data_IF_492781562202
#
_entry.id   IF_492781562202
#
_cell.length_a   1.000
_cell.length_b   1.000
_cell.length_c   1.000
_cell.angle_alpha   90.00
_cell.angle_beta   90.00
_cell.angle_gamma   90.00
#
_symmetry.space_group_name_H-M   'P 1'
#
loop_
_entity.id
_entity.type
_entity.pdbx_description
1 polymer ?
2 non-polymer ?
3 water ?
#
# COMPACT_ATOMS: atom_id res chain seq x y z
N UNK A 1 -7.79 11.36 25.48
CA UNK A 1 -6.64 11.22 26.45
C UNK A 1 -5.45 10.39 25.83
N UNK A 2 -5.65 9.09 25.59
CA UNK A 2 -4.78 8.23 24.74
C UNK A 2 -4.80 8.69 23.28
N UNK A 3 -3.63 8.74 22.65
CA UNK A 3 -3.50 9.11 21.22
C UNK A 3 -2.29 8.49 20.50
N UNK A 4 -2.49 8.16 19.23
CA UNK A 4 -1.42 7.61 18.38
C UNK A 4 -1.43 8.31 17.01
N UNK A 5 -0.33 9.01 16.70
CA UNK A 5 -0.08 9.48 15.33
C UNK A 5 1.05 8.64 14.67
N UNK A 6 0.76 8.18 13.45
CA UNK A 6 1.68 7.37 12.66
C UNK A 6 1.68 7.93 11.27
N UNK A 7 2.85 8.11 10.65
CA UNK A 7 2.91 8.83 9.34
C UNK A 7 4.17 8.52 8.58
N UNK A 8 4.05 8.49 7.25
CA UNK A 8 5.28 8.40 6.47
C UNK A 8 6.19 9.63 6.68
N UNK A 9 7.49 9.47 6.48
CA UNK A 9 8.39 10.58 6.43
C UNK A 9 7.72 11.66 5.58
N UNK A 10 7.55 12.87 6.13
CA UNK A 10 6.93 13.97 5.37
C UNK A 10 7.90 14.49 4.31
N UNK A 11 9.16 14.09 4.43
CA UNK A 11 10.21 14.45 3.49
C UNK A 11 10.28 13.58 2.23
N UNK A 12 11.39 13.71 1.52
CA UNK A 12 11.62 12.94 0.31
C UNK A 12 12.84 12.02 0.48
N UNK A 13 12.64 10.77 0.14
CA UNK A 13 13.68 9.78 0.20
C UNK A 13 13.95 9.35 -1.22
N UNK A 14 15.21 9.15 -1.56
CA UNK A 14 15.48 8.68 -2.89
C UNK A 14 16.12 7.28 -2.79
N UNK A 15 16.07 6.54 -3.88
CA UNK A 15 16.46 5.16 -3.93
C UNK A 15 17.99 5.01 -4.01
N UNK A 16 18.44 3.76 -3.94
CA UNK A 16 19.87 3.45 -3.85
C UNK A 16 20.26 3.06 -2.44
N UNK A 17 21.57 2.89 -2.27
CA UNK A 17 22.21 2.49 -1.02
C UNK A 17 22.24 3.69 -0.09
N UNK A 18 21.53 3.60 1.02
CA UNK A 18 21.25 4.81 1.77
C UNK A 18 22.55 5.17 2.44
N UNK A 19 23.01 6.44 2.28
CA UNK A 19 24.28 6.86 2.86
C UNK A 19 24.15 7.11 4.37
N UNK A 20 22.94 7.28 4.87
CA UNK A 20 22.72 7.36 6.32
C UNK A 20 21.50 6.56 6.75
N UNK A 21 21.26 6.46 8.06
CA UNK A 21 19.99 5.99 8.57
C UNK A 21 18.88 6.87 8.04
N UNK A 22 17.78 6.27 7.64
CA UNK A 22 16.66 7.10 7.18
C UNK A 22 15.36 6.61 7.82
N UNK A 23 14.58 7.57 8.33
CA UNK A 23 13.27 7.33 8.88
C UNK A 23 12.26 7.05 7.77
N UNK A 24 11.59 5.91 7.85
CA UNK A 24 10.47 5.62 6.93
C UNK A 24 9.09 6.12 7.45
N UNK A 25 8.90 6.10 8.78
CA UNK A 25 7.61 6.40 9.37
C UNK A 25 7.94 6.97 10.74
N UNK A 26 7.14 7.94 11.18
CA UNK A 26 7.29 8.43 12.56
C UNK A 26 6.14 7.84 13.37
N UNK A 27 6.37 7.62 14.65
CA UNK A 27 5.39 6.94 15.48
C UNK A 27 5.34 7.69 16.77
N UNK A 28 4.25 8.39 16.98
CA UNK A 28 4.15 9.11 18.25
C UNK A 28 2.97 8.65 19.17
N UNK A 29 3.32 8.36 20.41
CA UNK A 29 2.40 7.70 21.35
C UNK A 29 2.35 8.47 22.67
N UNK A 30 1.16 8.76 23.19
CA UNK A 30 1.11 9.33 24.53
C UNK A 30 -0.25 9.36 25.21
N UNK A 31 -0.21 9.40 26.54
CA UNK A 31 -1.40 9.49 27.39
C UNK A 31 -0.97 10.11 28.72
N UNK A 32 -1.77 11.03 29.25
CA UNK A 32 -1.51 11.62 30.60
C UNK A 32 -2.07 10.71 31.73
N UNK A 33 -3.28 10.19 31.50
CA UNK A 33 -3.84 9.06 32.27
C UNK A 33 -2.77 8.01 32.62
N UNK A 34 -2.92 7.31 33.75
CA UNK A 34 -1.75 6.48 34.20
C UNK A 34 -1.55 5.18 33.39
N UNK A 35 -0.31 4.67 33.30
CA UNK A 35 0.01 3.53 32.43
C UNK A 35 1.44 3.02 32.55
N UNK A 36 1.71 1.85 32.01
CA UNK A 36 3.01 1.26 32.24
C UNK A 36 3.86 1.24 30.99
N UNK A 37 3.21 1.15 29.82
CA UNK A 37 3.95 0.93 28.61
C UNK A 37 3.17 0.86 27.30
N UNK A 38 3.93 0.61 26.23
CA UNK A 38 3.43 0.68 24.88
C UNK A 38 4.09 -0.44 24.10
N UNK A 39 3.34 -1.01 23.16
CA UNK A 39 3.93 -2.02 22.26
C UNK A 39 3.41 -1.82 20.87
N UNK A 40 4.27 -2.05 19.89
CA UNK A 40 3.83 -2.01 18.49
C UNK A 40 3.87 -3.43 17.92
N UNK A 41 2.73 -3.86 17.42
CA UNK A 41 2.59 -5.21 16.85
C UNK A 41 2.43 -5.08 15.31
N UNK A 42 3.49 -5.48 14.61
CA UNK A 42 3.43 -5.47 13.15
C UNK A 42 2.45 -6.59 12.69
N UNK A 43 1.39 -6.20 11.97
CA UNK A 43 0.35 -7.13 11.52
C UNK A 43 0.46 -7.49 10.02
N UNK A 44 -0.27 -8.54 9.59
CA UNK A 44 -0.35 -8.93 8.18
C UNK A 44 1.00 -9.21 7.52
N UNK A 45 1.17 -8.70 6.30
CA UNK A 45 2.37 -8.86 5.45
C UNK A 45 3.58 -8.32 6.37
N UNK A 46 3.35 -7.32 7.26
CA UNK A 46 4.43 -6.73 8.13
C UNK A 46 4.92 -7.59 9.33
N UNK A 47 4.17 -8.60 9.71
CA UNK A 47 4.60 -9.55 10.72
C UNK A 47 6.12 -9.81 10.69
N UNK A 48 6.80 -9.63 11.81
CA UNK A 48 8.25 -9.79 11.80
C UNK A 48 9.05 -8.47 11.79
N UNK A 49 8.38 -7.35 11.48
CA UNK A 49 9.00 -6.03 11.51
C UNK A 49 9.40 -5.60 10.12
N UNK A 50 8.50 -5.76 9.16
CA UNK A 50 8.78 -5.45 7.76
C UNK A 50 7.87 -4.41 7.19
N UNK A 51 8.39 -3.68 6.19
CA UNK A 51 7.57 -2.92 5.26
C UNK A 51 7.62 -3.66 3.90
N UNK A 52 6.59 -3.53 3.07
CA UNK A 52 6.48 -4.32 1.82
C UNK A 52 6.29 -3.38 0.63
N UNK A 53 7.10 -3.57 -0.42
CA UNK A 53 7.05 -2.65 -1.55
C UNK A 53 5.89 -2.97 -2.47
N UNK A 54 5.50 -2.02 -3.31
CA UNK A 54 4.45 -2.27 -4.34
C UNK A 54 4.80 -3.44 -5.25
N UNK A 55 6.06 -3.82 -5.24
CA UNK A 55 6.63 -4.86 -6.09
C UNK A 55 6.75 -6.18 -5.29
N UNK A 56 6.48 -6.14 -4.00
CA UNK A 56 6.58 -7.32 -3.15
C UNK A 56 7.88 -7.63 -2.42
N UNK A 57 8.78 -6.66 -2.28
CA UNK A 57 10.02 -6.89 -1.54
C UNK A 57 9.77 -6.49 -0.12
N UNK A 58 10.33 -7.27 0.81
CA UNK A 58 10.18 -7.06 2.20
C UNK A 58 11.43 -6.43 2.76
N UNK A 59 11.34 -5.26 3.39
CA UNK A 59 12.52 -4.65 3.98
C UNK A 59 12.35 -4.42 5.48
N UNK A 60 13.28 -4.95 6.27
CA UNK A 60 13.26 -4.79 7.75
C UNK A 60 13.38 -3.35 8.25
N UNK A 61 12.70 -3.10 9.36
CA UNK A 61 12.68 -1.77 9.95
C UNK A 61 13.24 -1.89 11.34
N UNK A 62 13.75 -0.77 11.88
CA UNK A 62 14.23 -0.69 13.27
C UNK A 62 13.47 0.38 14.06
N UNK A 63 13.35 0.20 15.36
CA UNK A 63 12.76 1.25 16.17
C UNK A 63 13.86 2.03 16.91
N UNK A 64 13.80 3.35 16.93
CA UNK A 64 14.76 4.08 17.75
C UNK A 64 14.54 3.76 19.23
N UNK A 65 13.30 3.93 19.68
CA UNK A 65 12.95 3.97 21.12
C UNK A 65 12.62 2.63 21.75
N UNK A 66 12.23 1.63 20.96
CA UNK A 66 11.58 0.45 21.53
C UNK A 66 12.46 -0.75 21.45
N UNK A 67 12.27 -1.74 22.32
CA UNK A 67 13.02 -2.97 22.13
C UNK A 67 12.23 -4.00 21.36
N UNK A 68 12.93 -4.66 20.44
CA UNK A 68 12.35 -5.64 19.57
C UNK A 68 12.44 -7.00 20.23
N UNK A 69 11.30 -7.69 20.35
CA UNK A 69 11.28 -9.09 20.82
C UNK A 69 10.69 -10.06 19.76
N UNK A 70 11.58 -10.73 19.04
CA UNK A 70 11.18 -11.65 17.98
C UNK A 70 10.10 -12.65 18.38
N UNK A 71 10.25 -13.33 19.51
CA UNK A 71 9.35 -14.44 19.89
C UNK A 71 7.93 -13.98 20.18
N UNK A 72 7.70 -12.67 20.33
CA UNK A 72 6.35 -12.12 20.64
C UNK A 72 5.78 -11.39 19.45
N UNK A 73 6.60 -11.14 18.44
CA UNK A 73 6.26 -10.23 17.34
C UNK A 73 5.87 -8.82 17.83
N UNK A 74 6.73 -8.19 18.63
CA UNK A 74 6.52 -6.79 18.96
C UNK A 74 7.72 -6.03 19.41
N UNK A 75 7.58 -4.74 19.26
CA UNK A 75 8.47 -3.75 19.85
C UNK A 75 7.77 -3.28 21.10
N UNK A 76 8.54 -2.96 22.14
CA UNK A 76 7.90 -2.41 23.35
C UNK A 76 8.75 -1.40 24.12
N UNK A 77 8.09 -0.48 24.79
CA UNK A 77 8.78 0.43 25.69
C UNK A 77 7.96 0.55 26.99
N UNK A 78 8.62 0.40 28.12
CA UNK A 78 7.96 0.67 29.40
C UNK A 78 8.15 2.13 29.71
N UNK A 79 7.05 2.83 30.01
CA UNK A 79 7.12 4.24 30.28
C UNK A 79 5.93 4.78 31.04
N UNK A 80 6.19 5.20 32.30
CA UNK A 80 5.17 5.73 33.25
C UNK A 80 4.67 7.16 32.98
N UNK A 81 5.30 7.89 32.05
CA UNK A 81 5.18 9.40 31.93
C UNK A 81 4.13 9.97 30.98
N UNK A 82 3.61 11.19 31.27
CA UNK A 82 2.56 11.88 30.44
C UNK A 82 2.96 12.49 29.06
N UNK A 83 4.26 12.51 28.74
CA UNK A 83 4.77 13.14 27.47
C UNK A 83 4.57 12.29 26.16
N UNK A 84 4.05 12.85 25.04
CA UNK A 84 4.05 12.12 23.71
C UNK A 84 5.46 11.43 23.68
N UNK A 85 5.54 10.13 23.39
CA UNK A 85 6.81 9.45 22.99
C UNK A 85 6.98 9.55 21.45
N UNK A 86 8.10 10.08 20.95
CA UNK A 86 8.37 10.10 19.47
C UNK A 86 9.44 9.08 19.12
N UNK A 87 9.04 8.16 18.25
CA UNK A 87 9.88 7.09 17.76
C UNK A 87 9.91 7.20 16.25
N UNK A 88 11.00 6.71 15.68
CA UNK A 88 11.20 6.64 14.24
C UNK A 88 11.31 5.15 13.88
N UNK A 89 10.58 4.73 12.85
CA UNK A 89 10.83 3.44 12.29
C UNK A 89 11.66 3.74 11.06
N UNK A 90 12.86 3.14 11.01
CA UNK A 90 13.91 3.53 10.07
C UNK A 90 14.66 2.34 9.49
N UNK A 91 15.31 2.58 8.36
CA UNK A 91 16.37 1.67 7.84
C UNK A 91 17.77 2.20 8.17
N UNK A 92 18.68 1.27 8.45
CA UNK A 92 20.11 1.54 8.66
C UNK A 92 20.89 2.00 7.40
N UNK A 93 21.87 2.89 7.59
CA UNK A 93 22.87 3.19 6.55
C UNK A 93 23.29 1.91 5.80
N UNK A 94 23.40 1.98 4.47
CA UNK A 94 23.73 0.81 3.72
C UNK A 94 22.53 0.08 3.16
N UNK A 95 21.35 0.25 3.76
CA UNK A 95 20.15 -0.45 3.22
C UNK A 95 19.87 0.06 1.81
N UNK A 96 19.70 -0.88 0.89
CA UNK A 96 19.36 -0.57 -0.48
C UNK A 96 17.84 -0.42 -0.61
N UNK A 97 17.40 0.77 -1.02
CA UNK A 97 16.00 1.03 -1.24
C UNK A 97 15.77 1.13 -2.72
N UNK A 98 14.53 0.89 -3.16
CA UNK A 98 14.13 0.90 -4.57
C UNK A 98 13.17 2.03 -4.85
N UNK A 99 12.98 2.41 -6.14
CA UNK A 99 11.92 3.39 -6.50
C UNK A 99 10.57 2.67 -6.52
N UNK A 100 9.80 2.85 -5.46
CA UNK A 100 8.59 2.11 -5.24
C UNK A 100 7.92 2.74 -4.00
N UNK A 101 6.84 2.10 -3.54
CA UNK A 101 6.11 2.58 -2.40
C UNK A 101 6.12 1.44 -1.39
N UNK A 102 6.52 1.77 -0.16
CA UNK A 102 6.54 0.79 0.92
C UNK A 102 5.36 0.96 1.89
N UNK A 103 4.77 -0.17 2.32
CA UNK A 103 3.58 -0.20 3.21
C UNK A 103 3.92 -0.88 4.53
N UNK A 104 3.43 -0.33 5.64
CA UNK A 104 3.55 -0.98 6.96
C UNK A 104 2.15 -0.95 7.57
N UNK A 105 1.77 -2.04 8.25
CA UNK A 105 0.52 -2.07 9.03
C UNK A 105 0.91 -2.59 10.36
N UNK A 106 0.31 -2.06 11.42
CA UNK A 106 0.56 -2.56 12.80
C UNK A 106 -0.55 -2.26 13.79
N UNK A 107 -0.36 -2.69 15.03
CA UNK A 107 -1.29 -2.34 16.10
C UNK A 107 -0.50 -1.83 17.29
N UNK A 108 -0.81 -0.60 17.74
CA UNK A 108 -0.17 -0.08 18.97
C UNK A 108 -1.08 -0.43 20.18
N UNK A 109 -0.46 -0.90 21.26
CA UNK A 109 -1.23 -1.21 22.46
C UNK A 109 -0.62 -0.50 23.65
N UNK A 110 -1.50 0.23 24.35
CA UNK A 110 -1.15 0.80 25.64
C UNK A 110 -1.60 -0.18 26.75
N UNK A 111 -0.69 -0.49 27.68
CA UNK A 111 -0.98 -1.35 28.82
C UNK A 111 -0.59 -0.75 30.21
N UNK A 112 -1.14 -1.35 31.28
CA UNK A 112 -0.80 -1.02 32.68
C UNK A 112 -0.29 -2.28 33.39
N UNK A 113 0.57 -2.08 34.38
CA UNK A 113 1.15 -3.20 35.12
C UNK A 113 0.45 -3.38 36.48
N UNK A 114 0.40 -4.63 36.96
CA UNK A 114 -0.31 -5.03 38.20
C UNK A 114 0.52 -6.00 39.01
N UNK A 115 1.80 -5.68 39.25
CA UNK A 115 2.71 -6.53 40.08
C UNK A 115 3.30 -7.75 39.37
N UNK A 116 2.49 -8.48 38.61
CA UNK A 116 3.02 -9.65 37.88
C UNK A 116 2.75 -9.56 36.37
N UNK A 117 1.55 -9.09 36.01
CA UNK A 117 1.06 -9.14 34.64
C UNK A 117 0.83 -7.74 34.05
N UNK A 118 0.81 -7.63 32.72
CA UNK A 118 0.34 -6.41 32.06
C UNK A 118 -1.01 -6.65 31.43
N UNK A 119 -1.74 -5.56 31.22
CA UNK A 119 -3.11 -5.59 30.71
C UNK A 119 -3.46 -4.36 29.81
N UNK A 120 -3.90 -4.64 28.59
CA UNK A 120 -4.17 -3.64 27.58
C UNK A 120 -5.35 -2.69 27.94
N UNK A 121 -5.08 -1.38 28.00
CA UNK A 121 -6.13 -0.37 28.23
C UNK A 121 -6.55 0.47 27.04
N UNK A 122 -5.72 0.55 26.00
CA UNK A 122 -6.14 1.16 24.69
C UNK A 122 -5.39 0.52 23.50
N UNK A 123 -5.89 0.74 22.31
CA UNK A 123 -5.34 0.05 21.16
C UNK A 123 -5.70 0.82 19.93
N UNK A 124 -4.77 0.90 18.98
CA UNK A 124 -5.02 1.56 17.68
C UNK A 124 -4.24 0.90 16.51
N UNK A 125 -4.94 0.67 15.43
CA UNK A 125 -4.41 0.13 14.18
C UNK A 125 -3.68 1.28 13.50
N UNK A 126 -2.42 1.09 13.22
CA UNK A 126 -1.70 2.07 12.40
C UNK A 126 -1.44 1.47 11.02
N UNK A 127 -1.33 2.36 10.04
CA UNK A 127 -1.12 1.96 8.67
C UNK A 127 -0.51 3.17 7.96
N UNK A 128 0.49 2.94 7.10
CA UNK A 128 0.98 3.99 6.22
C UNK A 128 1.82 3.49 5.03
N UNK A 129 2.10 4.43 4.13
CA UNK A 129 2.71 4.18 2.84
C UNK A 129 3.69 5.28 2.57
N UNK A 130 4.93 4.89 2.29
CA UNK A 130 5.97 5.85 2.00
C UNK A 130 6.62 5.58 0.62
N UNK A 131 6.74 6.62 -0.21
CA UNK A 131 7.26 6.51 -1.59
C UNK A 131 8.73 6.97 -1.78
N UNK A 132 9.51 6.28 -2.60
CA UNK A 132 10.89 6.69 -2.93
C UNK A 132 11.17 6.68 -4.48
N UNK A 133 12.14 7.51 -5.07
CA UNK A 133 12.44 7.66 -6.64
C UNK A 133 13.99 7.57 -7.31
N UNK B 1 9.50 -39.44 -12.46
CA UNK B 1 9.37 -39.48 -10.97
C UNK B 1 8.89 -38.18 -10.22
N UNK B 2 9.66 -37.10 -10.26
CA UNK B 2 9.24 -35.82 -9.66
C UNK B 2 8.05 -35.19 -10.46
N UNK B 3 6.88 -35.00 -9.81
CA UNK B 3 5.63 -34.47 -10.46
C UNK B 3 5.18 -33.13 -9.82
N UNK B 4 4.78 -32.15 -10.65
CA UNK B 4 3.98 -31.03 -10.13
C UNK B 4 2.80 -30.67 -11.02
N UNK B 5 1.65 -30.48 -10.41
CA UNK B 5 0.46 -30.17 -11.20
C UNK B 5 -0.28 -28.99 -10.54
N UNK B 6 -0.68 -28.00 -11.35
CA UNK B 6 -1.20 -26.77 -10.84
C UNK B 6 -2.50 -26.56 -11.57
N UNK B 7 -3.61 -26.36 -10.85
CA UNK B 7 -4.93 -26.22 -11.51
C UNK B 7 -5.70 -25.09 -10.89
N UNK B 8 -6.33 -24.25 -11.73
CA UNK B 8 -7.30 -23.22 -11.31
C UNK B 8 -8.62 -23.82 -10.78
N UNK B 9 -9.22 -23.19 -9.78
CA UNK B 9 -10.48 -23.70 -9.27
C UNK B 9 -11.60 -23.26 -10.21
N UNK B 10 -11.48 -23.70 -11.46
CA UNK B 10 -12.59 -23.97 -12.39
C UNK B 10 -13.69 -22.92 -12.39
N UNK B 11 -14.94 -23.37 -12.25
CA UNK B 11 -16.12 -22.50 -12.19
C UNK B 11 -16.84 -22.72 -10.87
N UNK B 12 -16.13 -22.50 -9.76
CA UNK B 12 -16.74 -22.74 -8.45
C UNK B 12 -16.70 -21.42 -7.55
N UNK B 13 -16.21 -20.30 -8.11
CA UNK B 13 -16.00 -19.02 -7.39
C UNK B 13 -16.83 -17.88 -7.96
N UNK B 14 -17.51 -17.12 -7.10
CA UNK B 14 -18.35 -16.00 -7.54
C UNK B 14 -17.87 -14.76 -6.82
N UNK B 15 -18.33 -13.59 -7.27
CA UNK B 15 -17.76 -12.30 -6.92
C UNK B 15 -18.33 -11.75 -5.61
N UNK B 16 -17.62 -10.80 -4.99
CA UNK B 16 -18.12 -10.18 -3.75
C UNK B 16 -17.19 -10.40 -2.57
N UNK B 17 -17.70 -10.02 -1.39
CA UNK B 17 -17.00 -10.28 -0.15
C UNK B 17 -17.11 -11.78 0.06
N UNK B 18 -16.01 -12.51 -0.13
CA UNK B 18 -16.04 -13.95 0.07
C UNK B 18 -16.64 -14.34 1.44
N UNK B 19 -17.63 -15.26 1.47
CA UNK B 19 -18.22 -15.68 2.75
C UNK B 19 -17.34 -16.67 3.53
N UNK B 20 -16.35 -17.26 2.85
CA UNK B 20 -15.43 -18.23 3.49
C UNK B 20 -14.09 -18.27 2.81
N UNK B 21 -13.10 -18.91 3.42
CA UNK B 21 -11.84 -19.15 2.71
C UNK B 21 -12.17 -19.95 1.44
N UNK B 22 -11.72 -19.45 0.30
CA UNK B 22 -12.01 -20.15 -0.94
C UNK B 22 -10.76 -20.39 -1.74
N UNK B 23 -10.64 -21.59 -2.31
CA UNK B 23 -9.47 -21.99 -3.11
C UNK B 23 -9.45 -21.32 -4.48
N UNK B 24 -8.32 -20.72 -4.86
CA UNK B 24 -8.22 -20.16 -6.23
C UNK B 24 -7.47 -21.14 -7.12
N UNK B 25 -6.45 -21.77 -6.55
CA UNK B 25 -5.67 -22.74 -7.29
C UNK B 25 -5.33 -23.90 -6.34
N UNK B 26 -5.08 -25.03 -6.95
CA UNK B 26 -4.69 -26.24 -6.28
C UNK B 26 -3.26 -26.63 -6.79
N UNK B 27 -2.40 -27.10 -5.89
CA UNK B 27 -0.98 -27.44 -6.23
C UNK B 27 -0.71 -28.87 -5.75
N UNK B 28 -0.31 -29.75 -6.63
CA UNK B 28 0.10 -31.06 -6.16
C UNK B 28 1.59 -31.22 -6.47
N UNK B 29 2.34 -31.69 -5.51
CA UNK B 29 3.74 -31.92 -5.74
C UNK B 29 4.03 -33.26 -5.09
N UNK B 30 4.87 -34.05 -5.75
CA UNK B 30 5.34 -35.29 -5.16
C UNK B 30 6.56 -35.81 -5.86
N UNK B 31 7.32 -36.62 -5.12
CA UNK B 31 8.46 -37.38 -5.66
C UNK B 31 8.62 -38.61 -4.76
N UNK B 32 8.81 -39.77 -5.39
CA UNK B 32 9.02 -41.01 -4.64
C UNK B 32 10.51 -41.11 -4.26
N UNK B 33 11.37 -40.41 -5.02
CA UNK B 33 12.80 -40.37 -4.74
C UNK B 33 13.03 -39.60 -3.44
N UNK B 34 14.20 -39.75 -2.81
CA UNK B 34 14.40 -39.04 -1.55
C UNK B 34 14.57 -37.52 -1.73
N UNK B 35 14.03 -36.74 -0.80
CA UNK B 35 14.10 -35.27 -0.88
C UNK B 35 13.86 -34.71 0.52
N UNK B 36 14.21 -33.46 0.71
CA UNK B 36 14.06 -32.77 1.99
C UNK B 36 12.74 -32.00 2.04
N UNK B 37 12.37 -31.31 0.96
CA UNK B 37 11.15 -30.49 0.95
C UNK B 37 10.82 -29.78 -0.34
N UNK B 38 9.96 -28.77 -0.24
CA UNK B 38 9.39 -28.10 -1.43
C UNK B 38 9.17 -26.65 -1.11
N UNK B 39 9.43 -25.77 -2.09
CA UNK B 39 9.08 -24.35 -1.92
C UNK B 39 8.40 -23.86 -3.22
N UNK B 40 7.43 -22.94 -3.07
CA UNK B 40 6.85 -22.26 -4.23
C UNK B 40 7.30 -20.79 -4.20
N UNK B 41 7.85 -20.33 -5.32
CA UNK B 41 8.36 -18.96 -5.45
C UNK B 41 7.47 -18.22 -6.44
N UNK B 42 6.62 -17.34 -5.92
CA UNK B 42 5.80 -16.50 -6.82
C UNK B 42 6.72 -15.60 -7.73
N UNK B 43 6.46 -15.57 -9.04
CA UNK B 43 7.29 -14.80 -9.98
C UNK B 43 6.47 -13.75 -10.78
N UNK B 44 7.18 -12.75 -11.31
CA UNK B 44 6.55 -11.78 -12.22
C UNK B 44 5.47 -11.06 -11.48
N UNK B 45 4.30 -10.92 -12.09
CA UNK B 45 3.21 -10.23 -11.38
C UNK B 45 2.78 -10.79 -10.00
N UNK B 46 3.17 -12.04 -9.68
CA UNK B 46 2.75 -12.67 -8.43
C UNK B 46 3.67 -12.43 -7.26
N UNK B 47 4.77 -11.73 -7.53
CA UNK B 47 5.85 -11.61 -6.58
C UNK B 47 5.26 -11.14 -5.28
N UNK B 48 5.63 -11.77 -4.18
CA UNK B 48 5.04 -11.41 -2.89
C UNK B 48 3.84 -12.28 -2.49
N UNK B 49 3.42 -13.16 -3.39
CA UNK B 49 2.33 -14.10 -3.07
C UNK B 49 0.96 -13.53 -3.42
N UNK B 50 0.86 -12.89 -4.58
CA UNK B 50 -0.31 -12.07 -4.97
C UNK B 50 -0.89 -12.77 -6.27
N UNK B 51 -2.19 -12.73 -6.51
CA UNK B 51 -2.64 -12.99 -7.89
C UNK B 51 -3.00 -11.63 -8.52
N UNK B 52 -2.88 -11.52 -9.84
CA UNK B 52 -3.21 -10.28 -10.53
C UNK B 52 -4.46 -10.47 -11.41
N UNK B 53 -5.39 -9.54 -11.35
CA UNK B 53 -6.55 -9.57 -12.20
C UNK B 53 -6.19 -8.99 -13.56
N UNK B 54 -7.03 -9.27 -14.57
CA UNK B 54 -6.89 -8.75 -15.93
C UNK B 54 -6.84 -7.22 -16.00
N UNK B 55 -7.31 -6.54 -14.94
CA UNK B 55 -7.38 -5.10 -14.89
C UNK B 55 -6.39 -4.55 -13.92
N UNK B 56 -5.47 -5.39 -13.45
CA UNK B 56 -4.25 -4.89 -12.77
C UNK B 56 -4.31 -4.90 -11.27
N UNK B 57 -5.38 -5.41 -10.69
CA UNK B 57 -5.46 -5.46 -9.25
C UNK B 57 -4.73 -6.67 -8.73
N UNK B 58 -4.32 -6.58 -7.46
CA UNK B 58 -3.61 -7.61 -6.75
C UNK B 58 -4.45 -8.04 -5.62
N UNK B 59 -4.59 -9.35 -5.44
CA UNK B 59 -5.28 -9.91 -4.30
C UNK B 59 -4.32 -10.96 -3.71
N UNK B 60 -4.17 -10.98 -2.41
CA UNK B 60 -3.15 -11.82 -1.79
C UNK B 60 -3.63 -13.23 -1.63
N UNK B 61 -2.72 -14.17 -1.82
CA UNK B 61 -3.02 -15.60 -1.67
C UNK B 61 -2.35 -16.25 -0.43
N UNK B 62 -3.09 -17.10 0.26
CA UNK B 62 -2.53 -17.89 1.32
C UNK B 62 -2.36 -19.38 0.94
N UNK B 63 -1.30 -20.01 1.48
CA UNK B 63 -1.10 -21.44 1.33
C UNK B 63 -1.68 -22.21 2.53
N UNK B 64 -2.37 -23.31 2.32
CA UNK B 64 -2.86 -24.06 3.48
C UNK B 64 -1.76 -24.95 4.11
N UNK B 65 -0.86 -25.47 3.29
CA UNK B 65 0.18 -26.41 3.76
C UNK B 65 1.54 -25.82 4.06
N UNK B 66 1.86 -24.63 3.55
CA UNK B 66 3.23 -24.15 3.53
C UNK B 66 3.38 -22.94 4.40
N UNK B 67 4.61 -22.56 4.71
CA UNK B 67 4.83 -21.34 5.47
C UNK B 67 5.38 -20.30 4.54
N UNK B 68 4.86 -19.10 4.65
CA UNK B 68 5.27 -17.96 3.88
C UNK B 68 6.50 -17.33 4.53
N UNK B 69 7.58 -17.12 3.78
CA UNK B 69 8.72 -16.35 4.30
C UNK B 69 8.99 -15.19 3.33
N UNK B 70 8.65 -13.98 3.74
CA UNK B 70 8.48 -12.87 2.80
C UNK B 70 9.85 -12.41 2.34
N UNK B 71 10.87 -12.49 3.22
CA UNK B 71 12.23 -12.07 2.78
C UNK B 71 12.82 -12.94 1.67
N UNK B 72 12.36 -14.19 1.58
CA UNK B 72 12.77 -15.07 0.47
C UNK B 72 11.75 -15.15 -0.69
N UNK B 73 10.63 -14.43 -0.56
CA UNK B 73 9.58 -14.49 -1.59
C UNK B 73 9.25 -15.95 -1.87
N UNK B 74 9.04 -16.76 -0.82
CA UNK B 74 8.55 -18.09 -1.09
C UNK B 74 7.73 -18.67 0.02
N UNK B 75 6.94 -19.67 -0.36
CA UNK B 75 6.35 -20.56 0.59
C UNK B 75 7.23 -21.79 0.59
N UNK B 76 7.40 -22.44 1.75
CA UNK B 76 8.03 -23.79 1.80
C UNK B 76 7.31 -24.77 2.71
N UNK B 77 7.52 -26.07 2.44
CA UNK B 77 7.22 -27.15 3.41
C UNK B 77 8.34 -28.22 3.41
N UNK B 78 8.98 -28.44 4.55
CA UNK B 78 9.94 -29.56 4.70
C UNK B 78 9.15 -30.85 4.84
N UNK B 79 9.26 -31.74 3.85
CA UNK B 79 8.53 -32.98 3.87
C UNK B 79 9.40 -34.08 3.22
N UNK B 80 9.75 -35.15 4.00
CA UNK B 80 10.68 -36.27 3.60
C UNK B 80 9.97 -37.42 2.82
N UNK B 81 8.65 -37.27 2.63
CA UNK B 81 7.71 -38.38 2.29
C UNK B 81 7.45 -38.67 0.81
N UNK B 82 7.21 -39.95 0.45
CA UNK B 82 7.02 -40.25 -0.96
C UNK B 82 5.60 -40.02 -1.48
N UNK B 83 4.62 -39.70 -0.64
CA UNK B 83 3.29 -39.44 -1.22
C UNK B 83 3.08 -37.98 -1.66
N UNK B 84 2.29 -37.76 -2.70
CA UNK B 84 1.99 -36.42 -3.22
C UNK B 84 1.57 -35.51 -2.04
N UNK B 85 2.11 -34.28 -2.00
CA UNK B 85 1.51 -33.17 -1.22
C UNK B 85 0.49 -32.45 -2.11
N UNK B 86 -0.71 -32.22 -1.60
CA UNK B 86 -1.68 -31.41 -2.31
C UNK B 86 -1.91 -30.12 -1.51
N UNK B 87 -1.56 -28.95 -2.06
CA UNK B 87 -1.80 -27.69 -1.31
C UNK B 87 -2.97 -27.00 -1.94
N UNK B 88 -3.60 -26.11 -1.17
CA UNK B 88 -4.65 -25.20 -1.65
C UNK B 88 -4.16 -23.74 -1.54
N UNK B 89 -4.04 -23.01 -2.67
CA UNK B 89 -3.76 -21.54 -2.63
C UNK B 89 -5.11 -20.78 -2.59
N UNK B 90 -5.40 -20.14 -1.45
CA UNK B 90 -6.74 -19.70 -1.16
C UNK B 90 -6.75 -18.21 -0.77
N UNK B 91 -7.96 -17.63 -0.79
CA UNK B 91 -8.26 -16.24 -0.40
C UNK B 91 -9.07 -16.27 0.90
N UNK B 92 -8.76 -15.41 1.85
CA UNK B 92 -9.45 -15.38 3.14
C UNK B 92 -10.91 -14.91 3.01
N UNK B 93 -11.79 -15.46 3.83
CA UNK B 93 -13.09 -14.90 4.17
C UNK B 93 -12.98 -13.40 4.36
N UNK B 94 -13.98 -12.65 3.88
CA UNK B 94 -13.93 -11.21 3.88
C UNK B 94 -13.21 -10.57 2.69
N UNK B 95 -12.35 -11.28 2.00
CA UNK B 95 -11.67 -10.67 0.85
C UNK B 95 -12.74 -10.39 -0.22
N UNK B 96 -12.64 -9.27 -0.93
CA UNK B 96 -13.58 -8.94 -2.02
C UNK B 96 -12.98 -9.33 -3.38
N UNK B 97 -13.69 -10.14 -4.13
CA UNK B 97 -13.26 -10.53 -5.44
C UNK B 97 -14.18 -9.86 -6.48
N UNK B 98 -13.62 -9.55 -7.65
CA UNK B 98 -14.36 -8.93 -8.74
C UNK B 98 -14.75 -9.96 -9.81
N UNK B 99 -15.74 -9.65 -10.70
CA UNK B 99 -15.97 -10.62 -11.76
C UNK B 99 -14.94 -10.41 -12.86
N UNK B 100 -13.93 -11.29 -12.92
CA UNK B 100 -12.74 -11.05 -13.73
C UNK B 100 -11.90 -12.32 -13.68
N UNK B 101 -10.72 -12.29 -14.31
CA UNK B 101 -9.82 -13.41 -14.33
C UNK B 101 -8.53 -13.04 -13.59
N UNK B 102 -8.13 -13.95 -12.69
CA UNK B 102 -6.96 -13.79 -11.81
C UNK B 102 -5.85 -14.76 -12.26
N UNK B 103 -4.62 -14.26 -12.37
CA UNK B 103 -3.50 -15.00 -12.93
C UNK B 103 -2.48 -15.23 -11.77
N UNK B 104 -1.95 -16.44 -11.61
CA UNK B 104 -0.79 -16.64 -10.74
C UNK B 104 0.28 -17.34 -11.54
N UNK B 105 1.55 -17.01 -11.26
CA UNK B 105 2.73 -17.63 -11.87
C UNK B 105 3.77 -17.72 -10.80
N UNK B 106 4.53 -18.79 -10.81
CA UNK B 106 5.56 -18.98 -9.83
C UNK B 106 6.36 -20.19 -10.30
N UNK B 107 7.42 -20.48 -9.56
CA UNK B 107 8.29 -21.60 -9.80
C UNK B 107 8.29 -22.54 -8.59
N UNK B 108 8.08 -23.83 -8.82
CA UNK B 108 8.23 -24.80 -7.75
C UNK B 108 9.69 -25.34 -7.63
N UNK B 109 10.27 -25.41 -6.45
CA UNK B 109 11.54 -26.13 -6.30
C UNK B 109 11.49 -27.30 -5.32
N UNK B 110 12.17 -28.40 -5.68
CA UNK B 110 12.41 -29.57 -4.78
C UNK B 110 13.82 -29.55 -4.33
N UNK B 111 14.06 -29.78 -3.04
CA UNK B 111 15.41 -29.63 -2.49
C UNK B 111 15.80 -30.72 -1.47
N UNK B 112 17.10 -30.78 -1.14
CA UNK B 112 17.63 -31.71 -0.11
C UNK B 112 18.60 -31.02 0.81
N UNK B 113 18.81 -31.60 1.99
CA UNK B 113 19.72 -30.99 2.97
C UNK B 113 21.12 -31.59 3.01
N UNK B 114 22.09 -30.83 3.55
CA UNK B 114 23.31 -31.32 4.19
C UNK B 114 23.08 -30.98 5.66
N UNK B 115 24.12 -30.67 6.46
CA UNK B 115 23.79 -30.16 7.83
C UNK B 115 23.59 -28.65 7.84
N UNK B 116 24.40 -27.96 7.02
CA UNK B 116 24.39 -26.49 6.93
C UNK B 116 23.82 -26.03 5.54
N UNK B 117 22.51 -26.20 5.33
CA UNK B 117 21.74 -25.65 4.16
C UNK B 117 21.29 -26.61 3.00
N UNK B 118 20.33 -26.15 2.17
CA UNK B 118 19.68 -26.99 1.16
C UNK B 118 20.18 -26.69 -0.23
N UNK B 119 19.89 -27.57 -1.18
CA UNK B 119 20.27 -27.31 -2.54
C UNK B 119 19.19 -27.93 -3.43
N UNK B 120 18.95 -27.31 -4.57
CA UNK B 120 17.82 -27.63 -5.44
C UNK B 120 18.08 -28.79 -6.37
N UNK B 121 17.13 -29.73 -6.47
CA UNK B 121 17.28 -30.87 -7.37
C UNK B 121 16.26 -30.98 -8.49
N UNK B 122 15.11 -30.34 -8.36
CA UNK B 122 14.17 -30.24 -9.51
C UNK B 122 13.42 -28.93 -9.44
N UNK B 123 12.93 -28.46 -10.57
CA UNK B 123 12.12 -27.26 -10.55
C UNK B 123 11.18 -27.26 -11.71
N UNK B 124 10.05 -26.57 -11.55
CA UNK B 124 9.17 -26.37 -12.68
C UNK B 124 8.32 -25.12 -12.56
N UNK B 125 8.17 -24.41 -13.66
CA UNK B 125 7.33 -23.22 -13.69
C UNK B 125 5.88 -23.63 -13.60
N UNK B 126 5.07 -22.82 -12.92
CA UNK B 126 3.63 -23.11 -12.91
C UNK B 126 2.98 -21.82 -13.22
N UNK B 127 1.75 -21.91 -13.71
CA UNK B 127 0.99 -20.77 -14.21
C UNK B 127 -0.46 -21.21 -14.44
N UNK B 128 -1.42 -20.36 -14.04
CA UNK B 128 -2.87 -20.59 -14.28
C UNK B 128 -3.67 -19.30 -14.00
N UNK B 129 -4.90 -19.24 -14.52
CA UNK B 129 -5.80 -18.07 -14.62
C UNK B 129 -7.08 -18.68 -14.11
N UNK B 130 -7.82 -17.96 -13.26
CA UNK B 130 -9.13 -18.43 -12.84
C UNK B 130 -10.10 -17.24 -12.99
N UNK B 131 -11.30 -17.52 -13.53
CA UNK B 131 -12.36 -16.51 -13.78
C UNK B 131 -13.39 -16.55 -12.67
N UNK B 132 -13.98 -15.40 -12.27
CA UNK B 132 -15.13 -15.33 -11.31
C UNK B 132 -16.36 -14.49 -11.84
N UNK B 133 -17.65 -14.72 -11.39
CA UNK B 133 -19.00 -14.17 -11.98
C UNK B 133 -20.03 -13.48 -11.01
N UNK C 1 -8.02 40.33 -1.82
CA UNK C 1 -8.92 39.80 -2.90
C UNK C 1 -8.31 38.55 -3.59
N UNK C 2 -9.18 37.66 -4.08
CA UNK C 2 -8.83 36.25 -4.27
C UNK C 2 -8.98 35.76 -5.71
N UNK C 3 -7.89 35.68 -6.49
CA UNK C 3 -8.05 35.00 -7.79
C UNK C 3 -8.07 33.45 -7.65
N UNK C 4 -9.11 32.82 -8.22
CA UNK C 4 -9.07 31.39 -8.58
C UNK C 4 -9.30 31.22 -10.08
N UNK C 5 -8.30 30.69 -10.78
CA UNK C 5 -8.28 30.56 -12.23
C UNK C 5 -8.04 29.07 -12.59
N UNK C 6 -9.03 28.45 -13.22
CA UNK C 6 -8.96 27.07 -13.68
C UNK C 6 -9.02 27.15 -15.20
N UNK C 7 -8.27 26.29 -15.89
CA UNK C 7 -8.08 26.43 -17.33
C UNK C 7 -7.58 25.12 -17.92
N UNK C 8 -8.26 24.60 -18.96
CA UNK C 8 -7.80 23.32 -19.53
C UNK C 8 -6.43 23.54 -20.14
N UNK C 9 -5.65 22.48 -20.27
CA UNK C 9 -4.41 22.57 -21.01
C UNK C 9 -4.80 23.08 -22.39
N UNK C 10 -4.08 24.07 -22.88
CA UNK C 10 -4.37 24.61 -24.19
C UNK C 10 -4.01 23.65 -25.33
N UNK C 11 -4.52 22.41 -25.24
CA UNK C 11 -4.76 21.54 -26.41
C UNK C 11 -3.93 20.32 -26.81
N UNK C 12 -2.61 20.50 -26.92
CA UNK C 12 -1.72 19.54 -27.60
C UNK C 12 -1.54 18.19 -26.88
N UNK C 13 -2.59 17.37 -26.89
CA UNK C 13 -2.62 16.10 -26.18
C UNK C 13 -3.14 15.01 -27.10
N UNK C 14 -2.37 13.91 -27.18
CA UNK C 14 -2.71 12.87 -28.12
C UNK C 14 -3.18 11.61 -27.41
N UNK C 15 -4.15 10.92 -28.02
CA UNK C 15 -4.78 9.75 -27.45
C UNK C 15 -3.76 8.60 -27.43
N UNK C 16 -4.08 7.52 -26.73
CA UNK C 16 -3.15 6.38 -26.56
C UNK C 16 -2.44 6.48 -25.22
N UNK C 17 -1.41 5.63 -25.03
CA UNK C 17 -0.54 5.60 -23.84
C UNK C 17 0.23 6.90 -23.73
N UNK C 18 0.13 7.60 -22.60
CA UNK C 18 0.97 8.82 -22.42
C UNK C 18 2.40 8.41 -22.07
N UNK C 19 3.37 8.84 -22.88
CA UNK C 19 4.79 8.58 -22.61
C UNK C 19 5.32 9.30 -21.37
N UNK C 20 4.82 10.51 -21.07
CA UNK C 20 5.07 11.14 -19.76
C UNK C 20 3.82 11.55 -19.01
N UNK C 21 4.01 12.11 -17.81
CA UNK C 21 2.96 12.85 -17.07
C UNK C 21 2.45 14.01 -17.93
N UNK C 22 1.13 14.19 -18.05
CA UNK C 22 0.63 15.29 -18.90
C UNK C 22 -0.52 16.09 -18.25
N UNK C 23 -0.40 17.42 -18.33
CA UNK C 23 -1.36 18.35 -17.76
C UNK C 23 -2.67 18.33 -18.55
N UNK C 24 -3.77 18.23 -17.81
CA UNK C 24 -5.11 18.31 -18.39
C UNK C 24 -5.63 19.69 -18.06
N UNK C 25 -5.53 20.07 -16.78
CA UNK C 25 -5.97 21.38 -16.28
C UNK C 25 -4.89 22.10 -15.43
N UNK C 26 -4.76 23.42 -15.62
CA UNK C 26 -4.05 24.27 -14.64
C UNK C 26 -5.00 24.99 -13.66
N UNK C 27 -4.51 25.26 -12.46
CA UNK C 27 -5.26 25.93 -11.39
C UNK C 27 -4.35 26.99 -10.79
N UNK C 28 -4.72 28.26 -10.90
CA UNK C 28 -3.98 29.32 -10.21
C UNK C 28 -4.86 29.81 -9.08
N UNK C 29 -4.37 29.78 -7.85
CA UNK C 29 -5.17 30.26 -6.72
C UNK C 29 -4.35 31.29 -5.99
N UNK C 30 -4.97 32.38 -5.57
CA UNK C 30 -4.19 33.45 -4.96
C UNK C 30 -4.96 34.31 -4.00
N UNK C 31 -4.24 34.97 -3.10
CA UNK C 31 -4.81 35.91 -2.13
C UNK C 31 -3.70 36.64 -1.37
N UNK C 32 -3.81 37.97 -1.32
CA UNK C 32 -2.87 38.84 -0.59
C UNK C 32 -3.24 38.91 0.91
N UNK C 33 -4.53 38.84 1.19
CA UNK C 33 -5.05 38.88 2.56
C UNK C 33 -4.74 37.59 3.31
N UNK C 34 -4.46 37.69 4.62
CA UNK C 34 -4.01 36.53 5.44
C UNK C 34 -4.91 35.28 5.30
N UNK C 35 -4.31 34.08 5.33
CA UNK C 35 -5.06 32.80 5.24
C UNK C 35 -4.21 31.58 5.59
N UNK C 36 -4.88 30.45 5.87
CA UNK C 36 -4.22 29.20 6.24
C UNK C 36 -3.91 28.22 5.10
N UNK C 37 -4.78 28.18 4.08
CA UNK C 37 -4.58 27.25 2.97
C UNK C 37 -5.73 27.14 2.01
N UNK C 38 -5.67 26.09 1.19
CA UNK C 38 -6.56 25.88 0.05
C UNK C 38 -6.87 24.41 -0.08
N UNK C 39 -8.10 24.13 -0.51
CA UNK C 39 -8.48 22.79 -0.87
C UNK C 39 -9.29 22.82 -2.17
N UNK C 40 -9.20 21.74 -2.93
CA UNK C 40 -10.04 21.53 -4.12
C UNK C 40 -10.82 20.28 -3.88
N UNK C 41 -12.15 20.37 -3.86
CA UNK C 41 -12.93 19.13 -3.71
C UNK C 41 -13.59 18.75 -5.03
N UNK C 42 -13.24 17.57 -5.55
CA UNK C 42 -13.89 17.02 -6.74
C UNK C 42 -15.41 16.82 -6.56
N UNK C 43 -16.22 17.67 -7.18
CA UNK C 43 -17.70 17.52 -7.18
C UNK C 43 -18.29 16.75 -8.36
N UNK C 44 -19.53 16.28 -8.17
CA UNK C 44 -20.36 15.72 -9.24
C UNK C 44 -19.76 14.50 -9.85
N UNK C 45 -19.62 14.52 -11.18
CA UNK C 45 -19.01 13.40 -11.89
C UNK C 45 -17.50 13.21 -11.58
N UNK C 46 -16.86 14.29 -11.12
CA UNK C 46 -15.45 14.29 -10.78
C UNK C 46 -15.12 13.69 -9.39
N UNK C 47 -16.12 13.21 -8.64
CA UNK C 47 -15.91 12.67 -7.27
C UNK C 47 -14.77 11.64 -7.14
N UNK C 48 -13.97 11.75 -6.09
CA UNK C 48 -12.84 10.84 -5.90
C UNK C 48 -11.62 11.19 -6.75
N UNK C 49 -11.66 12.32 -7.48
CA UNK C 49 -10.51 12.81 -8.27
C UNK C 49 -10.40 12.32 -9.73
N UNK C 50 -11.50 12.52 -10.47
CA UNK C 50 -11.67 12.03 -11.85
C UNK C 50 -12.13 13.08 -12.82
N UNK C 51 -11.82 12.84 -14.09
CA UNK C 51 -12.43 13.60 -15.19
C UNK C 51 -13.24 12.60 -16.02
N UNK C 52 -14.40 13.04 -16.49
CA UNK C 52 -15.34 12.12 -17.13
C UNK C 52 -15.30 12.32 -18.65
N UNK C 53 -15.25 11.23 -19.40
CA UNK C 53 -15.37 11.34 -20.87
C UNK C 53 -16.79 11.58 -21.34
N UNK C 54 -16.90 12.37 -22.39
CA UNK C 54 -18.16 12.56 -23.09
C UNK C 54 -18.87 11.22 -23.44
N UNK C 55 -18.17 10.09 -23.34
CA UNK C 55 -18.83 8.78 -23.45
C UNK C 55 -18.96 8.09 -22.11
N UNK C 56 -18.88 8.86 -21.02
CA UNK C 56 -18.96 8.33 -19.64
C UNK C 56 -17.81 7.48 -19.10
N UNK C 57 -16.59 7.66 -19.59
CA UNK C 57 -15.44 6.97 -18.99
C UNK C 57 -14.77 7.87 -17.95
N UNK C 58 -14.14 7.23 -16.96
CA UNK C 58 -13.52 7.95 -15.84
C UNK C 58 -12.02 7.74 -15.91
N UNK C 59 -11.25 8.83 -15.81
CA UNK C 59 -9.76 8.78 -15.77
C UNK C 59 -9.26 9.55 -14.54
N UNK C 60 -8.36 8.92 -13.78
CA UNK C 60 -7.78 9.55 -12.59
C UNK C 60 -6.93 10.78 -12.90
N UNK C 61 -7.12 11.81 -12.09
CA UNK C 61 -6.25 12.99 -12.06
C UNK C 61 -5.35 13.00 -10.84
N UNK C 62 -4.21 13.66 -10.94
CA UNK C 62 -3.31 13.86 -9.81
C UNK C 62 -2.95 15.36 -9.74
N UNK C 63 -2.79 15.88 -8.51
CA UNK C 63 -2.24 17.22 -8.31
C UNK C 63 -0.70 17.27 -8.11
N UNK C 64 -0.03 18.22 -8.77
CA UNK C 64 1.42 18.40 -8.54
C UNK C 64 1.70 18.94 -7.14
N UNK C 65 0.97 20.01 -6.76
CA UNK C 65 1.23 20.78 -5.54
C UNK C 65 0.53 20.29 -4.29
N UNK C 66 -0.62 19.64 -4.42
CA UNK C 66 -1.47 19.43 -3.26
C UNK C 66 -1.42 17.98 -2.83
N UNK C 67 -1.79 17.73 -1.58
CA UNK C 67 -1.81 16.38 -1.04
C UNK C 67 -3.29 15.92 -1.08
N UNK C 68 -3.50 14.69 -1.53
CA UNK C 68 -4.83 14.12 -1.68
C UNK C 68 -5.23 13.33 -0.42
N UNK C 69 -6.37 13.68 0.17
CA UNK C 69 -6.90 12.86 1.24
C UNK C 69 -8.18 12.16 0.81
N UNK C 70 -8.05 10.82 0.61
CA UNK C 70 -9.12 9.94 0.15
C UNK C 70 -10.43 10.21 0.88
N UNK C 71 -10.41 10.03 2.21
CA UNK C 71 -11.54 10.43 3.06
C UNK C 71 -11.67 11.95 3.05
N UNK C 72 -12.89 12.43 3.03
CA UNK C 72 -13.15 13.87 2.88
C UNK C 72 -12.99 14.37 1.43
N UNK C 73 -12.58 13.50 0.49
CA UNK C 73 -12.68 13.77 -0.97
C UNK C 73 -12.07 15.11 -1.40
N UNK C 74 -10.80 15.32 -1.04
CA UNK C 74 -10.19 16.61 -1.35
C UNK C 74 -8.70 16.56 -1.47
N UNK C 75 -8.18 17.55 -2.20
CA UNK C 75 -6.73 17.82 -2.23
C UNK C 75 -6.56 19.08 -1.39
N UNK C 76 -5.43 19.18 -0.68
CA UNK C 76 -5.17 20.44 0.01
C UNK C 76 -3.72 20.84 -0.06
N UNK C 77 -3.52 22.14 0.10
CA UNK C 77 -2.18 22.69 0.35
C UNK C 77 -2.32 23.77 1.43
N UNK C 78 -1.57 23.65 2.54
CA UNK C 78 -1.49 24.79 3.51
C UNK C 78 -0.43 25.73 3.01
N UNK C 79 -0.73 27.02 3.02
CA UNK C 79 0.19 28.03 2.52
C UNK C 79 -0.26 29.40 3.00
N UNK C 80 0.62 30.09 3.74
CA UNK C 80 0.41 31.46 4.30
C UNK C 80 0.74 32.60 3.32
N UNK C 81 1.16 32.27 2.09
CA UNK C 81 1.79 33.24 1.18
C UNK C 81 0.85 34.12 0.33
N UNK C 82 1.20 35.43 0.20
CA UNK C 82 0.55 36.35 -0.73
C UNK C 82 0.70 35.99 -2.24
N UNK C 83 1.75 35.25 -2.61
CA UNK C 83 1.97 34.86 -4.03
C UNK C 83 0.95 33.87 -4.52
N UNK C 84 0.68 33.92 -5.83
CA UNK C 84 -0.19 32.93 -6.47
C UNK C 84 0.44 31.50 -6.36
N UNK C 85 -0.40 30.52 -6.10
CA UNK C 85 -0.06 29.10 -6.21
C UNK C 85 -0.52 28.64 -7.60
N UNK C 86 0.38 28.02 -8.37
CA UNK C 86 -0.05 27.50 -9.66
C UNK C 86 0.11 25.98 -9.79
N UNK C 87 -1.04 25.30 -9.74
CA UNK C 87 -1.06 23.83 -9.73
C UNK C 87 -1.28 23.26 -11.10
N UNK C 88 -0.72 22.08 -11.35
CA UNK C 88 -0.82 21.44 -12.64
C UNK C 88 -1.66 20.18 -12.30
N UNK C 89 -2.85 20.03 -12.89
CA UNK C 89 -3.66 18.82 -12.67
C UNK C 89 -3.46 17.85 -13.84
N UNK C 90 -2.83 16.72 -13.55
CA UNK C 90 -2.23 15.94 -14.62
C UNK C 90 -2.64 14.45 -14.60
N UNK C 91 -2.36 13.77 -15.72
CA UNK C 91 -2.46 12.31 -15.83
C UNK C 91 -1.07 11.62 -15.79
N UNK C 92 -0.94 10.53 -15.03
CA UNK C 92 0.35 9.84 -14.83
C UNK C 92 0.79 9.11 -16.10
N UNK C 93 2.06 9.25 -16.46
CA UNK C 93 2.72 8.44 -17.51
C UNK C 93 2.16 6.98 -17.70
N UNK C 94 1.90 6.54 -18.92
CA UNK C 94 1.31 5.19 -19.06
C UNK C 94 -0.22 5.10 -18.99
N UNK C 95 -0.87 6.09 -18.39
CA UNK C 95 -2.32 6.25 -18.51
C UNK C 95 -2.75 6.27 -20.00
N UNK C 96 -3.80 5.51 -20.30
CA UNK C 96 -4.35 5.41 -21.63
C UNK C 96 -5.47 6.44 -21.77
N UNK C 97 -5.28 7.45 -22.62
CA UNK C 97 -6.38 8.38 -23.00
C UNK C 97 -7.07 7.95 -24.33
N UNK C 98 -8.32 8.36 -24.49
CA UNK C 98 -9.06 8.12 -25.73
C UNK C 98 -9.27 9.44 -26.46
N UNK C 99 -9.57 9.36 -27.76
CA UNK C 99 -9.74 10.61 -28.50
C UNK C 99 -11.14 11.14 -28.23
N UNK C 100 -11.28 11.93 -27.16
CA UNK C 100 -12.59 12.41 -26.73
C UNK C 100 -12.47 13.69 -25.90
N UNK C 101 -13.58 14.11 -25.31
CA UNK C 101 -13.56 15.25 -24.44
C UNK C 101 -13.77 14.82 -23.01
N UNK C 102 -12.96 15.41 -22.12
CA UNK C 102 -12.99 15.08 -20.68
C UNK C 102 -13.40 16.29 -19.88
N UNK C 103 -14.34 16.08 -18.96
CA UNK C 103 -14.83 17.14 -18.10
C UNK C 103 -14.34 16.94 -16.68
N UNK C 104 -14.03 18.06 -16.01
CA UNK C 104 -13.72 18.09 -14.59
C UNK C 104 -14.59 19.12 -13.87
N UNK C 105 -15.23 18.69 -12.78
CA UNK C 105 -15.92 19.67 -11.88
C UNK C 105 -15.46 19.64 -10.42
N UNK C 106 -15.39 20.83 -9.84
CA UNK C 106 -14.97 20.97 -8.45
C UNK C 106 -15.15 22.33 -7.77
N UNK C 107 -14.93 22.32 -6.45
CA UNK C 107 -15.06 23.51 -5.59
C UNK C 107 -13.72 23.84 -4.92
N UNK C 108 -13.18 25.04 -5.19
CA UNK C 108 -12.05 25.59 -4.39
C UNK C 108 -12.52 26.23 -3.07
N UNK C 109 -12.03 25.71 -1.94
CA UNK C 109 -12.21 26.30 -0.61
C UNK C 109 -10.89 26.90 -0.09
N UNK C 110 -10.85 28.21 0.15
CA UNK C 110 -9.75 28.86 0.92
C UNK C 110 -10.03 29.01 2.45
N UNK C 111 -9.11 28.49 3.29
CA UNK C 111 -9.29 28.44 4.78
C UNK C 111 -8.20 29.18 5.61
N UNK C 112 -8.45 29.36 6.92
CA UNK C 112 -7.61 30.26 7.77
C UNK C 112 -6.78 29.69 8.96
N UNK C 113 -7.36 28.78 9.76
CA UNK C 113 -6.69 28.20 10.97
C UNK C 113 -6.61 29.06 12.24
N UNK C 114 -7.23 28.61 13.32
CA UNK C 114 -6.83 29.04 14.66
C UNK C 114 -5.82 27.98 15.18
N UNK C 115 -5.71 27.78 16.49
CA UNK C 115 -4.69 26.82 16.98
C UNK C 115 -5.11 25.35 16.84
N UNK C 116 -6.43 25.12 16.76
CA UNK C 116 -7.06 23.82 16.56
C UNK C 116 -8.22 24.15 15.61
N UNK C 117 -8.10 23.71 14.35
CA UNK C 117 -9.19 23.70 13.36
C UNK C 117 -9.27 24.84 12.36
N UNK C 118 -9.59 24.49 11.12
CA UNK C 118 -9.70 25.44 10.02
C UNK C 118 -11.14 25.84 9.77
N UNK C 119 -11.34 26.83 8.92
CA UNK C 119 -12.63 27.43 8.76
C UNK C 119 -12.63 28.05 7.38
N UNK C 120 -13.56 27.60 6.53
CA UNK C 120 -13.71 28.13 5.16
C UNK C 120 -14.02 29.64 5.19
N UNK C 121 -13.33 30.43 4.38
CA UNK C 121 -13.59 31.88 4.30
C UNK C 121 -13.85 32.43 2.88
N UNK C 122 -13.69 31.57 1.88
CA UNK C 122 -14.11 31.83 0.50
C UNK C 122 -14.30 30.53 -0.22
N UNK C 123 -14.96 30.58 -1.38
CA UNK C 123 -15.18 29.39 -2.20
C UNK C 123 -15.42 29.76 -3.64
N UNK C 124 -15.24 28.80 -4.55
CA UNK C 124 -15.52 29.02 -5.98
C UNK C 124 -15.58 27.69 -6.72
N UNK C 125 -16.72 27.45 -7.37
CA UNK C 125 -16.87 26.31 -8.27
C UNK C 125 -16.04 26.51 -9.53
N UNK C 126 -15.47 25.41 -10.04
CA UNK C 126 -14.61 25.45 -11.24
C UNK C 126 -14.99 24.31 -12.15
N UNK C 127 -14.96 24.56 -13.45
CA UNK C 127 -15.23 23.44 -14.33
C UNK C 127 -14.46 23.57 -15.62
N UNK C 128 -14.19 22.44 -16.25
CA UNK C 128 -13.40 22.48 -17.49
C UNK C 128 -13.60 21.28 -18.40
N UNK C 129 -13.36 21.53 -19.70
CA UNK C 129 -13.34 20.53 -20.75
C UNK C 129 -11.98 20.59 -21.46
N UNK C 130 -11.35 19.43 -21.59
CA UNK C 130 -10.19 19.27 -22.47
C UNK C 130 -10.44 18.15 -23.51
N UNK C 131 -10.02 18.41 -24.75
CA UNK C 131 -10.16 17.44 -25.85
C UNK C 131 -8.78 16.86 -26.20
N UNK C 132 -8.69 15.54 -26.20
CA UNK C 132 -7.53 14.85 -26.71
C UNK C 132 -7.79 14.35 -28.17
N UNK C 133 -6.73 14.39 -28.99
CA UNK C 133 -6.82 14.17 -30.46
C UNK C 133 -5.99 12.97 -30.97
#
# INVERSE_FOLDING_TARGET
>A
TFHVDFAPNTGEIFAGKQPGDVTMFTLTMGDTAPHGGWRLIPTGDSKGGYMISADGDYVGLYSYMMSWVGIDNNWYINDDSPKDIKDHLYVKAGTVLKPTTYKFTGRVEEYVFNDKQSTVINSKDVSGEVTVK
>B
TFHVDFAPNTGEIFAGKQPGDVTMFTLTMGDTAPHGGWRLIPTGDSKGGYMISADGDYVGLYSYMMSWVGIDNNWYINDDSPKDIKDHLYVKAGTVLKPTTYKFTGRVEEYVFNDKQSTVINSKDVSGEVTVK
>C
TFHVDFAPNTGEIFAGKQPGDVTMFTLTMGDTAPHGGWRLIPTGDSKGGYMISADGDYVGLYSYMMSWVGIDNNWYINDDSPKDIKDHLYVKAGTVLKPTTYKFTGRVEEYVFNDKQSTVINSKDVSGEVTVK
#
